data_IF_958299968569
#
_entry.id   IF_958299968569
#
_cell.length_a   1.000
_cell.length_b   1.000
_cell.length_c   1.000
_cell.angle_alpha   90.00
_cell.angle_beta   90.00
_cell.angle_gamma   90.00
#
_symmetry.space_group_name_H-M   'P 1'
#
loop_
_entity.id
_entity.type
_entity.pdbx_description
1 polymer ?
#
# COMPACT_ATOMS: atom_id res chain seq x y z
N UNK A 1 -0.13 10.04 -7.66
CA UNK A 1 0.80 10.30 -6.52
C UNK A 1 0.61 9.18 -5.37
N UNK A 2 -0.94 9.55 -5.23
CA UNK A 2 -1.09 8.04 -3.91
C UNK A 2 -2.33 7.01 -4.12
N UNK A 3 -2.47 7.27 -5.32
CA UNK A 3 -3.50 6.44 -6.17
C UNK A 3 -3.49 4.84 -6.16
N UNK A 4 -1.84 4.99 -6.10
CA UNK A 4 -1.11 3.16 -6.68
C UNK A 4 -1.39 2.44 -5.42
N UNK A 5 -0.77 3.13 -4.39
CA UNK A 5 -0.63 2.56 -2.89
C UNK A 5 -2.14 2.55 -2.27
N UNK A 6 -2.74 3.30 -2.56
CA UNK A 6 -4.70 3.18 -2.07
C UNK A 6 -5.24 2.04 -3.29
N UNK A 7 -4.85 2.08 -4.19
CA UNK A 7 -5.86 0.83 -5.21
C UNK A 7 -5.29 -0.34 -5.02
N UNK A 8 -3.61 -0.31 -4.56
CA UNK A 8 -3.16 -1.82 -4.05
C UNK A 8 -3.31 -2.27 -2.60
N UNK A 9 -3.75 -1.33 -2.03
CA UNK A 9 -4.47 -1.16 -0.47
C UNK A 9 -5.55 -1.81 -0.56
N UNK A 10 -6.17 -1.56 -1.32
CA UNK A 10 -8.04 -0.99 -1.26
C UNK A 10 -8.57 -2.56 -1.13
N UNK A 11 -8.12 -3.40 -1.44
CA UNK A 11 -8.75 -5.25 -1.46
C UNK A 11 -8.19 -6.00 -0.46
N UNK A 12 -9.59 -6.73 -0.27
CA UNK A 12 -9.48 -7.43 1.11
C UNK A 12 -8.03 -8.38 1.74
N UNK A 13 -7.95 -9.00 -0.02
CA UNK A 13 -7.00 -10.14 0.28
C UNK A 13 -5.64 -9.71 0.16
N UNK A 14 -5.53 -8.61 -0.56
CA UNK A 14 -4.43 -7.48 -0.48
C UNK A 14 -3.62 -7.30 1.59
N UNK A 15 -4.52 -6.62 2.22
CA UNK A 15 -5.22 -5.96 3.37
C UNK A 15 -4.21 -7.49 4.08
N UNK A 16 -4.72 -8.44 4.09
CA UNK A 16 -4.57 -9.80 4.74
C UNK A 16 -3.15 -9.96 4.66
N UNK A 17 -2.96 -10.47 3.53
CA UNK A 17 -1.20 -10.57 3.54
C UNK A 17 -0.68 -9.42 3.78
N UNK A 18 -0.67 -8.04 3.86
CA UNK A 18 0.06 -7.18 4.59
C UNK A 18 0.07 -7.19 5.98
N UNK A 19 -1.22 -7.80 6.74
CA UNK A 19 -1.31 -7.96 8.37
C UNK A 19 -0.76 -8.83 8.98
N UNK A 20 -0.75 -10.30 8.24
CA UNK A 20 -0.17 -11.40 7.99
C UNK A 20 1.56 -11.30 8.43
N UNK A 21 1.66 -10.46 6.99
CA UNK A 21 3.40 -9.85 7.22
C UNK A 21 4.04 -9.13 8.12
N UNK A 22 2.82 -8.64 8.73
CA UNK A 22 3.02 -7.28 9.81
C UNK A 22 3.59 -8.11 11.04
N UNK A 23 3.36 -9.66 11.56
CA UNK A 23 3.57 -10.23 12.29
C UNK A 23 5.02 -10.80 12.33
N UNK A 24 5.39 -11.47 10.64
CA UNK A 24 6.49 -12.07 10.89
C UNK A 24 6.67 -12.19 9.44
N UNK A 25 7.73 -12.26 9.21
CA UNK A 25 8.29 -12.79 7.59
C UNK A 25 7.52 -13.97 7.38
N UNK A 26 6.95 -13.98 6.52
CA UNK A 26 5.85 -15.75 6.02
C UNK A 26 6.93 -15.67 4.53
N UNK A 27 7.61 -17.35 4.07
CA UNK A 27 7.15 -17.91 2.77
C UNK A 27 6.02 -17.94 1.82
N UNK A 28 5.96 -17.49 0.66
CA UNK A 28 4.59 -18.10 -0.14
C UNK A 28 3.54 -18.92 0.12
N UNK A 29 4.67 -20.65 0.43
CA UNK A 29 4.19 -20.94 0.63
C UNK A 29 3.51 -20.71 2.16
N UNK A 30 3.79 -20.71 3.01
CA UNK A 30 3.20 -20.46 4.11
C UNK A 30 1.55 -19.06 4.18
N UNK A 31 2.07 -18.20 3.41
CA UNK A 31 0.95 -17.40 3.17
C UNK A 31 -0.31 -18.56 2.44
N UNK A 32 -0.21 -19.20 1.63
CA UNK A 32 -1.05 -20.12 0.58
C UNK A 32 -1.56 -21.34 2.32
N UNK A 33 -1.10 -21.84 2.90
CA UNK A 33 -1.49 -22.35 3.75
C UNK A 33 -2.29 -21.83 5.30
N UNK A 34 -1.84 -20.58 5.44
CA UNK A 34 -2.62 -19.40 6.07
C UNK A 34 -3.64 -19.55 5.23
N UNK A 35 -4.03 -18.61 4.22
CA UNK A 35 -5.12 -18.08 3.81
C UNK A 35 -6.30 -19.32 3.15
N UNK A 36 -5.50 -19.90 2.82
CA UNK A 36 -6.36 -21.07 2.15
C UNK A 36 -6.76 -20.51 0.47
N UNK A 37 -5.73 -19.93 -0.42
CA UNK A 37 -5.92 -19.35 -1.18
C UNK A 37 -4.86 -20.09 -2.10
N UNK A 38 -5.21 -20.17 -3.27
CA UNK A 38 -3.85 -20.67 -4.34
C UNK A 38 -2.26 -20.16 -4.84
N UNK A 39 -1.69 -20.67 -4.35
CA UNK A 39 -0.01 -20.04 -5.06
C UNK A 39 -0.42 -19.01 -5.90
N UNK A 40 -0.67 -19.55 -7.06
CA UNK A 40 -1.05 -18.25 -8.30
C UNK A 40 -1.57 -17.31 -7.65
N UNK A 41 -2.40 -17.36 -6.86
CA UNK A 41 -3.58 -16.20 -6.94
C UNK A 41 -2.46 -15.30 -5.40
N UNK A 42 -1.95 -15.56 -4.82
CA UNK A 42 -1.06 -15.30 -3.74
C UNK A 42 0.11 -14.18 -4.14
N UNK A 43 0.62 -15.18 -5.55
CA UNK A 43 1.65 -14.42 -6.45
C UNK A 43 1.35 -13.24 -6.72
N UNK A 44 -0.36 -13.25 -7.44
CA UNK A 44 -0.78 -12.52 -8.02
C UNK A 44 -0.60 -11.04 -7.39
N UNK A 45 -1.13 -10.98 -5.65
CA UNK A 45 -1.91 -10.25 -4.84
C UNK A 45 -0.15 -9.59 -4.71
N UNK A 46 0.97 -10.66 -4.29
CA UNK A 46 1.95 -10.28 -3.91
C UNK A 46 2.96 -9.06 -5.10
N UNK A 47 2.73 -9.77 -6.22
CA UNK A 47 3.02 -8.72 -7.67
C UNK A 47 2.80 -7.25 -7.28
N UNK A 48 1.43 -7.34 -7.38
CA UNK A 48 0.77 -5.71 -7.41
C UNK A 48 1.94 -4.92 -6.04
N UNK A 49 1.63 -5.75 -4.89
CA UNK A 49 2.06 -5.10 -3.80
C UNK A 49 3.73 -4.96 -3.87
N UNK A 50 4.17 -5.55 -4.52
CA UNK A 50 5.74 -5.91 -5.04
C UNK A 50 6.32 -4.50 -5.52
N UNK A 51 5.47 -3.96 -6.32
CA UNK A 51 5.18 -3.52 -7.43
C UNK A 51 5.33 -1.94 -6.43
N UNK A 52 4.44 -1.28 -5.69
CA UNK A 52 4.20 -0.20 -5.19
C UNK A 52 5.53 0.01 -3.81
N UNK A 53 6.27 -1.31 -3.55
CA UNK A 53 7.26 -1.02 -2.86
C UNK A 53 6.56 -1.62 -1.63
N UNK A 54 5.71 -1.78 -1.10
CA UNK A 54 5.35 -1.93 0.26
C UNK A 54 5.42 -3.33 0.53
N UNK A 55 5.66 -4.18 -0.14
CA UNK A 55 6.30 -5.72 0.44
C UNK A 55 7.56 -5.75 -0.48
N UNK A 56 8.49 -6.17 0.31
CA UNK A 56 9.63 -6.38 -0.15
C UNK A 56 9.71 -8.26 -0.05
N UNK A 57 10.93 -8.45 -1.28
CA UNK A 57 11.15 -10.33 -1.40
C UNK A 57 12.56 -10.87 -1.52
N UNK A 58 12.96 -11.61 -0.76
CA UNK A 58 14.17 -12.63 -0.79
C UNK A 58 14.02 -13.57 -1.08
N UNK A 59 15.13 -14.20 -1.53
CA UNK A 59 15.25 -15.43 -1.39
C UNK A 59 16.14 -16.21 -0.45
N UNK A 60 16.15 -17.44 0.00
CA UNK A 60 16.47 -18.26 0.99
C UNK A 60 16.49 -19.82 0.39
N UNK A 61 17.76 -20.09 -0.08
CA UNK A 61 17.47 -21.00 -1.10
C UNK A 61 16.28 -21.40 -2.19
N UNK A 62 15.10 -21.76 -1.68
CA UNK A 62 14.44 -22.44 -2.87
C UNK A 62 12.99 -21.53 -2.63
N UNK A 63 13.02 -20.54 -0.98
CA UNK A 63 12.08 -20.13 -0.54
C UNK A 63 11.85 -18.82 -1.21
N UNK A 64 10.79 -18.02 -1.34
CA UNK A 64 10.29 -17.06 -1.56
C UNK A 64 10.27 -15.88 -0.17
N UNK A 65 10.86 -15.12 0.64
CA UNK A 65 10.27 -14.86 2.28
C UNK A 65 9.76 -13.21 1.73
N UNK A 66 8.77 -13.36 2.16
CA UNK A 66 8.37 -11.88 2.14
C UNK A 66 8.24 -11.22 3.12
N UNK A 67 7.71 -9.82 3.36
CA UNK A 67 8.27 -8.98 4.34
C UNK A 67 7.74 -7.78 4.45
N UNK A 68 7.08 -7.12 5.29
CA UNK A 68 6.82 -5.74 5.01
C UNK A 68 7.86 -4.56 5.25
N UNK A 69 7.94 -3.29 4.05
CA UNK A 69 8.96 -2.64 4.19
C UNK A 69 8.10 -1.10 4.40
N UNK A 70 8.73 -1.39 5.82
CA UNK A 70 7.97 -0.38 6.73
C UNK A 70 8.45 0.79 6.78
N UNK A 71 9.64 1.11 6.48
CA UNK A 71 10.83 2.25 5.57
C UNK A 71 9.70 2.85 4.54
N UNK A 72 9.52 1.86 3.83
CA UNK A 72 8.99 2.96 2.43
C UNK A 72 6.85 2.73 2.78
N UNK A 73 6.57 2.07 4.04
CA UNK A 73 5.07 2.10 4.23
C UNK A 73 5.13 3.70 4.86
N UNK A 74 5.85 3.52 5.86
CA UNK A 74 5.97 4.79 6.35
C UNK A 74 5.92 6.19 6.31
N UNK A 75 6.68 6.04 4.91
CA UNK A 75 7.20 7.18 3.81
C UNK A 75 6.00 7.65 2.95
N UNK A 76 4.93 6.72 2.75
CA UNK A 76 3.67 6.79 2.29
C UNK A 76 2.60 7.48 3.26
N UNK A 77 2.14 6.99 4.34
CA UNK A 77 1.91 7.64 5.54
C UNK A 77 1.62 9.08 5.95
N UNK A 78 3.72 9.23 5.75
CA UNK A 78 3.97 10.78 6.13
C UNK A 78 3.63 11.86 5.52
N UNK A 79 3.81 11.07 4.04
CA UNK A 79 3.22 11.72 2.96
C UNK A 79 1.77 12.37 2.21
N UNK A 80 0.96 11.46 2.55
CA UNK A 80 -0.44 11.22 2.70
C UNK A 80 -0.91 12.48 3.89
N UNK A 81 -0.18 12.47 4.89
CA UNK A 81 -0.26 13.30 6.60
C UNK A 81 -0.12 14.28 5.72
N UNK A 82 0.79 14.70 4.48
CA UNK A 82 1.29 16.18 4.84
C UNK A 82 0.60 16.28 3.47
N UNK A 83 -0.19 15.59 2.82
CA UNK A 83 -1.07 16.32 1.68
C UNK A 83 -2.48 16.20 2.45
N UNK A 84 -2.80 15.88 3.19
CA UNK A 84 -4.23 15.93 3.91
C UNK A 84 -3.97 17.64 4.87
N UNK A 85 -3.01 17.90 5.38
CA UNK A 85 -2.77 18.98 6.13
C UNK A 85 -2.71 20.30 5.57
N UNK A 86 -1.66 20.28 4.53
CA UNK A 86 -1.42 21.53 4.20
C UNK A 86 -2.67 22.44 3.47
N UNK A 87 -2.37 23.74 3.57
CA UNK A 87 -2.97 24.35 3.15
C UNK A 87 -3.39 24.33 1.70
N UNK A 88 -5.00 24.12 1.39
CA UNK A 88 -5.64 24.11 0.09
C UNK A 88 -4.79 25.35 -0.99
N UNK A 89 -4.77 26.53 -0.97
CA UNK A 89 -4.29 27.19 -1.30
C UNK A 89 -2.70 27.14 -1.59
N UNK A 90 -1.77 26.15 -1.22
CA UNK A 90 -0.63 25.67 -1.58
C UNK A 90 -0.51 24.95 -2.46
N UNK A 91 -1.60 24.07 -2.48
CA UNK A 91 -1.45 23.18 -3.40
C UNK A 91 -1.84 23.49 -4.95
N UNK A 92 -0.15 22.80 -5.54
CA UNK A 92 -0.77 22.82 -6.92
C UNK A 92 -1.75 21.85 -7.92
N UNK A 93 -2.19 22.30 -8.72
CA UNK A 93 -3.68 21.55 -9.26
C UNK A 93 -4.98 21.80 -8.45
N UNK A 94 -4.97 22.59 -7.33
CA UNK A 94 -6.07 22.58 -6.96
C UNK A 94 -6.56 24.26 -7.07
N UNK A 95 -6.09 24.77 -7.53
CA UNK A 95 -6.52 26.69 -8.02
C UNK A 95 -7.84 26.57 -8.38
N UNK A 96 -8.52 26.02 -9.21
CA UNK A 96 -9.88 26.04 -9.48
C UNK A 96 -10.79 25.77 -8.21
N UNK A 97 -10.44 24.55 -7.53
CA UNK A 97 -11.38 23.90 -6.69
C UNK A 97 -11.31 24.78 -5.33
N UNK A 98 -9.89 25.93 -5.18
CA UNK A 98 -9.72 26.76 -4.25
C UNK A 98 -10.50 27.99 -4.29
N UNK A 99 -10.87 28.11 -5.39
CA UNK A 99 -11.53 29.39 -6.07
C UNK A 99 -12.84 29.28 -5.61
N UNK A 100 -13.74 27.79 -6.31
CA UNK A 100 -15.01 27.56 -6.13
C UNK A 100 -15.20 27.53 -4.18
N UNK A 101 -14.60 26.52 -3.44
CA UNK A 101 -14.53 26.55 -1.84
C UNK A 101 -14.61 27.89 -1.73
N UNK A 102 -13.93 28.99 -1.97
CA UNK A 102 -14.11 30.20 -1.44
C UNK A 102 -15.31 30.99 -1.63
N UNK A 103 -16.07 30.54 -2.57
CA UNK A 103 -17.29 31.22 -3.21
C UNK A 103 -18.23 30.55 -2.78
N UNK A 104 -18.48 29.46 -1.71
CA UNK A 104 -19.62 28.79 -0.86
C UNK A 104 -20.59 29.66 -0.12
N UNK A 105 -21.71 29.45 -0.78
CA UNK A 105 -22.44 30.71 1.03
C UNK A 105 -21.94 29.51 2.10
N UNK A 106 -21.89 30.63 3.35
CA UNK A 106 -21.77 30.05 4.94
C UNK A 106 -22.78 31.08 5.77
#
# INVERSE_FOLDING_TARGET
MFEEYFKALGEPTRLRIIKLLSEKELCVCELEQIMCISQPRISQHLKILKQTGLVCERREGQRRVCRVDYEKTEALLEDFKRFLYRPLQEMEGFEEDYIRLGNLPR
#
